data_IF_620034884680
#
_entry.id   IF_620034884680
#
_cell.length_a   1.000
_cell.length_b   1.000
_cell.length_c   1.000
_cell.angle_alpha   90.00
_cell.angle_beta   90.00
_cell.angle_gamma   90.00
#
_symmetry.space_group_name_H-M   'P 1'
#
loop_
_entity.id
_entity.type
_entity.pdbx_description
1 polymer ?
#
# COMPACT_ATOMS: atom_id res chain seq x y z
N UNK A 1 -10.29 -7.15 -20.31
CA UNK A 1 -9.08 -6.11 -20.05
C UNK A 1 -8.02 -6.63 -19.01
N UNK A 2 -6.68 -6.70 -19.53
CA UNK A 2 -5.41 -7.32 -19.41
C UNK A 2 -5.13 -6.30 -18.33
N UNK A 3 -5.36 -7.08 -17.13
CA UNK A 3 -4.78 -7.02 -15.49
C UNK A 3 -3.51 -7.37 -15.03
N UNK A 4 -2.73 -6.79 -14.48
CA UNK A 4 -1.40 -7.58 -13.29
C UNK A 4 -2.38 -7.60 -11.73
N UNK A 5 -1.69 -8.73 -11.65
CA UNK A 5 -2.46 -9.01 -10.35
C UNK A 5 -1.06 -9.32 -9.26
N UNK A 6 -1.06 -8.79 -8.19
CA UNK A 6 0.00 -8.32 -6.83
C UNK A 6 -0.56 -9.38 -5.77
N UNK A 7 0.12 -10.30 -6.02
CA UNK A 7 -0.33 -11.31 -4.84
C UNK A 7 0.55 -11.09 -3.32
N UNK A 8 -0.28 -11.10 -2.32
CA UNK A 8 0.41 -11.08 -1.14
C UNK A 8 -0.04 -11.70 0.21
N UNK A 9 1.30 -12.15 0.48
CA UNK A 9 0.59 -13.51 1.36
C UNK A 9 1.71 -13.06 2.42
N UNK A 10 1.33 -13.04 3.66
CA UNK A 10 1.43 -12.85 5.20
C UNK A 10 1.52 -13.91 5.92
N UNK A 11 2.92 -14.49 6.36
CA UNK A 11 2.93 -15.71 7.22
C UNK A 11 3.71 -15.04 7.80
N UNK A 12 3.60 -15.29 9.63
CA UNK A 12 4.27 -14.95 9.92
C UNK A 12 5.13 -13.99 10.28
N UNK A 13 6.46 -13.48 10.33
CA UNK A 13 7.00 -12.22 9.90
C UNK A 13 7.42 -11.76 8.41
N UNK A 14 6.44 -12.78 7.82
CA UNK A 14 7.35 -12.76 6.34
C UNK A 14 6.35 -12.47 5.11
N UNK A 15 6.39 -11.60 4.28
CA UNK A 15 5.45 -11.36 3.22
C UNK A 15 6.27 -12.00 2.26
N UNK A 16 5.20 -12.74 1.51
CA UNK A 16 5.25 -13.13 0.23
C UNK A 16 4.79 -12.67 -0.95
N UNK A 17 5.63 -11.80 -1.92
CA UNK A 17 4.89 -11.29 -2.69
C UNK A 17 5.19 -11.73 -4.42
N UNK A 18 4.44 -11.60 -4.83
CA UNK A 18 4.37 -11.81 -6.26
C UNK A 18 3.71 -11.25 -7.53
N UNK A 19 3.86 -10.47 -8.57
CA UNK A 19 3.79 -10.11 -9.19
C UNK A 19 3.45 -10.71 -10.96
N UNK A 20 2.13 -10.58 -11.27
CA UNK A 20 2.22 -11.11 -12.71
C UNK A 20 1.41 -10.14 -13.61
N UNK A 21 2.11 -10.70 -14.78
CA UNK A 21 2.28 -9.00 -15.66
C UNK A 21 1.30 -9.83 -17.16
N UNK A 22 0.45 -9.34 -17.79
CA UNK A 22 0.29 -10.33 -19.15
C UNK A 22 1.27 -9.69 -20.05
N UNK A 23 1.72 -8.95 -20.03
CA UNK A 23 2.95 -8.23 -21.09
C UNK A 23 3.83 -9.02 -22.02
N UNK A 24 4.62 -10.38 -20.89
CA UNK A 24 6.18 -10.71 -20.96
C UNK A 24 5.97 -11.99 -20.72
N UNK A 25 4.45 -12.91 -20.86
CA UNK A 25 4.38 -14.60 -20.65
C UNK A 25 4.35 -14.68 -19.08
N UNK A 26 4.07 -15.45 -19.29
CA UNK A 26 4.48 -16.33 -17.09
C UNK A 26 5.21 -16.13 -16.20
N UNK A 27 6.42 -14.34 -16.96
CA UNK A 27 7.23 -14.44 -15.71
C UNK A 27 6.58 -13.63 -14.30
N UNK A 28 6.42 -14.61 -13.79
CA UNK A 28 5.75 -14.08 -12.46
C UNK A 28 7.19 -13.44 -11.41
N UNK A 29 7.31 -12.23 -10.80
CA UNK A 29 8.37 -11.59 -10.68
C UNK A 29 8.26 -12.01 -8.97
N UNK A 30 8.55 -12.57 -8.49
CA UNK A 30 8.77 -13.20 -6.52
C UNK A 30 9.65 -12.78 -5.97
N UNK A 31 9.42 -12.55 -4.80
CA UNK A 31 10.11 -11.97 -3.76
C UNK A 31 10.19 -12.06 -2.09
N UNK A 32 10.43 -11.92 -1.54
CA UNK A 32 10.18 -11.88 0.32
C UNK A 32 10.65 -11.00 0.81
N UNK A 33 9.50 -10.69 1.87
CA UNK A 33 10.68 -9.36 2.77
C UNK A 33 10.32 -9.77 4.36
N UNK A 34 11.12 -9.61 4.93
CA UNK A 34 10.67 -9.85 6.53
C UNK A 34 10.80 -8.34 7.53
N UNK A 35 9.01 -8.48 7.42
CA UNK A 35 8.83 -7.39 8.22
C UNK A 35 8.08 -8.43 9.67
N UNK A 36 8.68 -7.31 10.72
CA UNK A 36 8.74 -8.37 12.33
C UNK A 36 7.85 -7.63 12.57
N UNK A 37 7.01 -8.49 13.74
CA UNK A 37 5.85 -7.80 14.54
C UNK A 37 5.81 -6.71 14.67
N UNK A 38 6.79 -6.57 15.23
CA UNK A 38 6.43 -4.59 16.05
C UNK A 38 6.87 -4.08 14.88
N UNK A 39 7.39 -3.39 13.29
CA UNK A 39 7.13 -3.20 12.47
C UNK A 39 6.01 -2.77 12.27
N UNK A 40 5.15 -4.10 11.74
CA UNK A 40 3.76 -4.14 11.17
C UNK A 40 3.16 -3.32 12.47
N UNK A 41 2.81 -3.88 13.55
CA UNK A 41 1.75 -3.55 14.70
C UNK A 41 1.86 -1.99 14.11
N UNK A 42 3.06 -1.21 14.21
CA UNK A 42 3.56 0.52 14.40
C UNK A 42 2.84 0.81 12.75
N UNK A 43 2.86 0.25 12.07
CA UNK A 43 2.13 0.59 10.69
C UNK A 43 0.76 0.68 11.12
N UNK A 44 -0.19 -0.40 11.65
CA UNK A 44 -1.37 -0.55 11.86
C UNK A 44 -1.90 0.65 12.58
N UNK A 45 -0.94 0.62 13.71
CA UNK A 45 -1.18 1.95 14.83
C UNK A 45 -1.01 3.33 14.05
N UNK A 46 -0.28 3.54 13.00
CA UNK A 46 -0.40 4.99 12.24
C UNK A 46 -1.69 4.43 11.35
N UNK A 47 -2.37 3.31 10.73
CA UNK A 47 -2.94 3.42 9.62
C UNK A 47 -4.44 3.93 10.34
N UNK A 48 -4.36 3.61 11.73
CA UNK A 48 -6.07 3.31 13.36
C UNK A 48 -5.84 4.84 13.31
N UNK A 49 -4.78 4.87 13.60
CA UNK A 49 -4.84 6.77 13.99
C UNK A 49 -5.25 8.12 12.77
N UNK A 50 -5.29 7.34 11.99
CA UNK A 50 -5.06 8.08 10.24
C UNK A 50 -6.86 8.62 10.60
N UNK A 51 -7.15 7.18 10.40
CA UNK A 51 -8.47 6.69 9.87
C UNK A 51 -9.41 7.65 11.17
N UNK A 52 -8.68 7.08 12.49
CA UNK A 52 -9.63 7.53 13.62
C UNK A 52 -9.70 9.83 13.62
N UNK A 53 -8.74 9.69 12.95
CA UNK A 53 -8.41 11.43 12.66
C UNK A 53 -9.73 12.00 11.71
N UNK A 54 -9.62 11.20 10.43
CA UNK A 54 -10.67 11.60 9.66
C UNK A 54 -11.92 11.32 10.05
N UNK A 55 -12.24 10.16 10.58
CA UNK A 55 -13.50 10.08 10.82
C UNK A 55 -14.20 10.99 12.05
N UNK A 56 -13.20 11.90 13.04
CA UNK A 56 -13.46 12.48 14.13
C UNK A 56 -14.05 14.00 13.41
N UNK A 57 -12.85 14.35 12.25
CA UNK A 57 -12.91 15.63 11.48
C UNK A 57 -14.22 15.63 10.27
N UNK A 58 -15.00 13.90 9.90
CA UNK A 58 -15.82 13.95 9.06
C UNK A 58 -17.12 13.80 9.91
N UNK A 59 -17.02 14.07 11.56
CA UNK A 59 -18.07 13.89 12.20
C UNK A 59 -18.52 15.29 12.64
N UNK A 60 -18.14 16.56 12.51
CA UNK A 60 -18.37 17.87 12.32
C UNK A 60 -18.64 18.36 11.58
N UNK A 61 -19.40 18.32 10.44
CA UNK A 61 -20.25 18.79 9.35
C UNK A 61 -19.32 19.82 8.17
N UNK A 62 -18.28 18.43 7.63
CA UNK A 62 -17.32 19.30 6.49
C UNK A 62 -17.67 18.60 5.61
N UNK A 63 -18.06 19.32 4.61
CA UNK A 63 -18.12 19.03 2.80
C UNK A 63 -16.37 19.55 2.40
N UNK A 64 -15.83 18.01 2.97
CA UNK A 64 -13.95 18.46 2.49
C UNK A 64 -13.51 19.82 2.08
N UNK A 65 -13.00 20.38 2.98
CA UNK A 65 -11.86 21.65 3.17
C UNK A 65 -11.26 21.24 4.70
N UNK A 66 -10.54 20.65 4.79
CA UNK A 66 -9.73 20.21 5.98
C UNK A 66 -8.45 20.38 5.52
N UNK A 67 -7.57 21.36 6.40
CA UNK A 67 -6.27 21.00 6.27
C UNK A 67 -5.43 20.15 6.70
N UNK A 68 -5.29 19.25 5.83
CA UNK A 68 -4.32 18.19 5.71
C UNK A 68 -3.04 18.10 6.17
N UNK A 69 -2.24 19.23 6.85
CA UNK A 69 -1.40 19.05 7.11
C UNK A 69 -1.13 19.42 8.41
N UNK A 70 -2.12 19.00 8.86
CA UNK A 70 -2.14 18.41 10.31
C UNK A 70 -2.33 16.94 10.39
N UNK A 71 -3.19 16.64 9.53
CA UNK A 71 -2.52 14.84 9.37
C UNK A 71 -1.52 14.56 9.75
N UNK A 72 -0.46 15.23 9.38
CA UNK A 72 1.10 14.86 9.16
C UNK A 72 1.83 14.88 10.27
N UNK A 73 1.28 15.49 11.07
CA UNK A 73 1.68 15.73 12.96
C UNK A 73 1.25 14.52 13.58
N UNK A 74 0.48 13.57 13.01
CA UNK A 74 0.20 12.72 13.98
C UNK A 74 1.17 11.54 14.25
N UNK A 75 1.94 11.34 13.73
CA UNK A 75 2.79 10.68 13.49
C UNK A 75 4.27 11.07 13.06
N UNK A 76 5.54 10.74 13.75
CA UNK A 76 7.03 10.93 13.40
C UNK A 76 6.73 10.85 12.25
N UNK A 77 6.47 10.11 11.34
CA UNK A 77 6.18 9.47 10.02
C UNK A 77 5.62 11.11 9.48
N UNK A 78 6.32 12.06 8.71
CA UNK A 78 5.47 13.39 8.07
C UNK A 78 4.82 13.29 7.46
N UNK A 79 4.52 13.39 6.34
CA UNK A 79 3.33 13.18 5.39
C UNK A 79 2.56 11.75 4.74
N UNK A 80 1.51 11.70 4.86
CA UNK A 80 0.86 10.53 4.13
C UNK A 80 1.86 9.65 2.74
N UNK A 81 2.72 10.27 1.85
CA UNK A 81 3.03 10.10 0.59
C UNK A 81 4.74 9.79 1.41
N UNK A 82 5.43 10.24 2.59
CA UNK A 82 5.86 9.75 3.18
C UNK A 82 6.01 8.06 3.91
N UNK A 83 5.07 7.88 4.61
CA UNK A 83 3.78 7.42 5.38
C UNK A 83 3.93 5.57 4.18
N UNK A 84 3.76 6.56 2.86
CA UNK A 84 3.12 5.47 1.50
C UNK A 84 4.45 4.99 1.03
N UNK A 85 5.41 5.88 1.35
CA UNK A 85 6.90 5.16 0.95
C UNK A 85 7.72 4.14 1.95
N UNK A 86 7.54 4.61 3.04
CA UNK A 86 8.07 3.77 3.81
C UNK A 86 7.29 2.42 4.04
N UNK A 87 6.25 2.48 3.45
CA UNK A 87 5.64 1.03 3.39
C UNK A 87 5.69 0.49 2.42
N UNK A 88 5.93 0.99 1.36
CA UNK A 88 6.27 0.68 -0.41
C UNK A 88 7.75 0.09 -0.02
N UNK A 89 8.41 0.71 0.97
CA UNK A 89 10.34 0.06 0.96
C UNK A 89 10.02 -1.24 2.12
N UNK A 90 8.91 -1.00 2.64
CA UNK A 90 9.47 -1.81 3.86
C UNK A 90 8.64 -3.38 3.17
N UNK A 91 7.36 -3.43 2.76
CA UNK A 91 6.36 -4.63 2.18
C UNK A 91 6.54 -5.04 0.60
N UNK A 92 7.33 -4.63 -0.39
CA UNK A 92 7.73 -4.46 -1.43
C UNK A 92 9.12 -5.36 -1.52
N UNK A 93 9.12 -6.12 -2.20
CA UNK A 93 11.14 -6.27 -2.89
C UNK A 93 11.47 -5.56 -4.00
N UNK A 94 12.41 -5.03 -4.33
CA UNK A 94 13.17 -3.69 -5.12
C UNK A 94 12.66 -4.18 -6.61
N UNK A 95 12.73 -5.49 -6.71
CA UNK A 95 11.97 -5.96 -8.16
C UNK A 95 11.07 -5.57 -8.42
N UNK A 96 10.15 -6.08 -7.65
CA UNK A 96 8.67 -5.77 -7.39
C UNK A 96 8.09 -4.07 -7.96
N UNK A 97 8.95 -3.75 -6.77
CA UNK A 97 8.97 -1.97 -7.13
C UNK A 97 9.02 -1.46 -8.06
N UNK A 98 10.31 -1.55 -9.28
CA UNK A 98 10.68 -1.64 -10.32
C UNK A 98 9.66 -2.06 -11.38
N UNK A 99 9.05 -3.30 -11.39
CA UNK A 99 7.89 -3.52 -12.00
C UNK A 99 6.73 -2.46 -11.72
N UNK A 100 6.06 -2.83 -10.85
CA UNK A 100 5.40 -1.48 -10.29
C UNK A 100 5.43 -0.09 -11.05
N UNK A 101 6.31 0.31 -10.91
CA UNK A 101 6.68 1.51 -11.58
C UNK A 101 6.60 1.46 -13.17
N UNK A 102 6.85 0.69 -13.61
CA UNK A 102 6.82 0.48 -15.05
C UNK A 102 5.28 0.04 -15.93
N UNK A 103 4.43 -0.54 -14.54
CA UNK A 103 2.86 -0.54 -14.60
C UNK A 103 2.31 0.58 -15.30
N UNK A 104 1.56 0.06 -16.32
CA UNK A 104 0.25 1.10 -16.96
C UNK A 104 -1.30 0.24 -17.27
N UNK A 105 -1.54 -0.73 -16.86
CA UNK A 105 -2.54 -1.91 -16.71
C UNK A 105 -3.01 -1.75 -15.59
N UNK A 106 -4.20 -2.06 -15.27
CA UNK A 106 -4.91 -2.57 -14.15
C UNK A 106 -4.76 -3.52 -13.20
N UNK A 107 -4.86 -3.34 -11.87
CA UNK A 107 -3.56 -3.94 -10.80
C UNK A 107 -4.76 -4.48 -10.02
N UNK A 108 -4.74 -5.94 -9.80
CA UNK A 108 -5.35 -6.96 -8.69
C UNK A 108 -4.47 -6.83 -7.53
N UNK A 109 -4.85 -6.29 -6.31
CA UNK A 109 -4.25 -6.54 -5.34
C UNK A 109 -5.28 -7.91 -4.55
N UNK A 110 -4.11 -9.01 -4.27
CA UNK A 110 -4.83 -10.37 -3.93
C UNK A 110 -3.80 -10.65 -2.85
N UNK A 111 -4.52 -10.57 -1.31
CA UNK A 111 -3.81 -10.06 -0.13
C UNK A 111 -4.53 -11.15 0.88
N UNK A 112 -4.34 -11.73 1.91
CA UNK A 112 -4.81 -12.42 3.22
C UNK A 112 -4.60 -11.21 4.31
N UNK A 113 -3.83 -10.21 4.04
CA UNK A 113 -3.88 -9.01 4.46
C UNK A 113 -4.66 -7.67 4.95
N UNK A 114 -5.82 -7.64 5.25
CA UNK A 114 -6.57 -6.49 4.83
C UNK A 114 -6.04 -5.40 5.70
N UNK A 115 -5.40 -5.36 6.92
CA UNK A 115 -5.04 -4.22 7.75
C UNK A 115 -4.36 -3.32 7.18
N UNK A 116 -3.38 -3.90 6.37
CA UNK A 116 -2.69 -3.27 5.48
C UNK A 116 -3.63 -2.28 4.41
N UNK A 117 -2.91 -0.88 3.98
CA UNK A 117 -3.66 -0.47 3.33
C UNK A 117 -2.77 -0.26 1.22
N UNK A 118 -2.66 -1.46 0.89
CA UNK A 118 -1.99 -1.45 -0.09
C UNK A 118 -2.34 -0.58 -1.44
N UNK A 119 -3.02 -0.11 -1.10
CA UNK A 119 -3.50 1.24 -2.37
C UNK A 119 -2.65 2.42 -1.78
N UNK A 120 -2.33 2.74 -0.82
CA UNK A 120 -1.68 3.82 -0.20
C UNK A 120 0.05 3.79 -0.83
N UNK A 121 0.40 2.71 -1.03
CA UNK A 121 1.83 2.27 -0.97
C UNK A 121 2.07 3.51 -2.23
N UNK A 122 3.28 4.05 -1.81
CA UNK A 122 3.67 5.26 -2.73
C UNK A 122 5.24 5.02 -3.28
N UNK A 123 5.28 5.36 -4.50
CA UNK A 123 6.72 4.69 -5.40
C UNK A 123 7.40 5.67 -5.59
N UNK A 124 7.21 6.92 -4.68
CA UNK A 124 7.86 8.31 -4.51
C UNK A 124 7.59 8.79 -5.56
N UNK A 125 7.02 8.89 -6.56
CA UNK A 125 5.64 9.81 -7.33
C UNK A 125 4.45 9.81 -7.32
N UNK A 126 4.09 9.04 -6.72
CA UNK A 126 2.01 8.69 -6.81
C UNK A 126 1.94 7.48 -6.17
N UNK A 127 0.82 7.18 -5.47
CA UNK A 127 0.29 6.12 -4.89
C UNK A 127 -0.04 5.66 -5.70
N UNK A 128 -0.14 3.58 -5.44
CA UNK A 128 -0.14 2.94 -6.21
C UNK A 128 -1.58 3.14 -6.64
N UNK A 129 -2.82 3.45 -6.26
CA UNK A 129 -4.31 3.66 -6.28
C UNK A 129 -4.51 4.79 -7.00
N UNK A 130 -3.53 5.93 -7.35
CA UNK A 130 -3.89 6.52 -8.08
C UNK A 130 -3.06 6.79 -9.44
N UNK A 131 -2.52 5.45 -9.66
CA UNK A 131 -1.60 5.09 -10.99
C UNK A 131 -2.65 4.79 -12.37
N UNK A 132 -3.20 3.75 -11.53
CA UNK A 132 -4.28 2.43 -12.30
C UNK A 132 -4.97 2.23 -11.42
N UNK A 133 -6.15 1.37 -12.58
CA UNK A 133 -7.55 1.04 -11.83
C UNK A 133 -6.91 0.17 -10.71
N UNK A 134 -7.39 0.14 -9.75
CA UNK A 134 -7.31 -1.30 -8.22
C UNK A 134 -8.19 -2.10 -7.89
N UNK A 135 -8.01 -2.92 -8.34
CA UNK A 135 -9.46 -4.03 -7.38
C UNK A 135 -8.71 -4.56 -6.47
N UNK A 136 -9.02 -4.71 -5.36
CA UNK A 136 -8.49 -5.70 -4.23
C UNK A 136 -9.95 -6.97 -4.25
N UNK A 137 -8.65 -8.26 -3.93
CA UNK A 137 -9.32 -9.55 -3.76
C UNK A 137 -8.76 -10.18 -2.46
N UNK A 138 -10.19 -10.74 -1.48
CA UNK A 138 -9.18 -11.37 -0.59
C UNK A 138 -8.76 -13.14 -1.10
N UNK A 139 -7.62 -13.17 -0.41
CA UNK A 139 -7.07 -14.79 -0.62
C UNK A 139 -7.70 -15.56 0.37
#
# INVERSE_FOLDING_TARGET
MDSAVLSILQADDRYTVTLETPRKGPMALAGTVWVGQEHRRDIIRIVDAVTDLINRQAGSESPYRGDVSRLAQVCEVGSLEEFGQLMYGLFLPPLIQNALRELDVALIISTNDCQIPWELLHDGQTFLGLRAPIARRLM
#
